data_IF_626622450150
#
_entry.id   IF_626622450150
#
_cell.length_a   1.000
_cell.length_b   1.000
_cell.length_c   1.000
_cell.angle_alpha   90.00
_cell.angle_beta   90.00
_cell.angle_gamma   90.00
#
_symmetry.space_group_name_H-M   'P 1'
#
loop_
_entity.id
_entity.type
_entity.pdbx_description
1 polymer ?
#
# COMPACT_ATOMS: atom_id res chain seq x y z
N UNK A 1 -15.02 13.68 -6.16
CA UNK A 1 -15.27 12.53 -5.78
C UNK A 1 -14.20 11.95 -4.30
N UNK A 2 -14.46 11.75 -3.52
CA UNK A 2 -13.37 10.86 -2.84
C UNK A 2 -13.71 9.43 -3.28
N UNK A 3 -12.66 8.52 -3.54
CA UNK A 3 -12.72 7.34 -3.94
C UNK A 3 -12.07 6.30 -3.30
N UNK A 4 -12.61 7.03 -1.46
CA UNK A 4 -11.68 6.42 -0.53
C UNK A 4 -12.69 5.32 -0.47
N UNK A 5 -11.94 4.16 -0.59
CA UNK A 5 -12.20 2.28 -0.51
C UNK A 5 -12.85 2.44 0.88
N UNK A 6 -14.29 1.24 1.00
CA UNK A 6 -14.39 0.73 2.56
C UNK A 6 -13.38 -0.25 3.00
N UNK A 7 -12.82 -0.24 4.37
CA UNK A 7 -12.08 -1.38 4.76
C UNK A 7 -11.42 -2.53 4.12
N UNK A 8 -12.95 -3.31 3.90
CA UNK A 8 -13.32 -4.47 3.08
C UNK A 8 -12.76 -4.50 2.05
N UNK A 9 -12.59 -3.55 1.18
CA UNK A 9 -12.06 -3.55 0.13
C UNK A 9 -10.63 -3.41 -0.04
N UNK A 10 -9.71 -3.26 0.87
CA UNK A 10 -8.20 -3.03 1.12
C UNK A 10 -7.52 -4.30 1.72
N UNK A 11 -8.51 -4.87 2.36
CA UNK A 11 -8.03 -6.26 3.13
C UNK A 11 -7.59 -6.84 2.63
N UNK A 12 -7.32 -7.20 1.44
CA UNK A 12 -6.43 -7.53 0.40
C UNK A 12 -5.19 -7.20 0.41
N UNK A 13 -4.86 -5.98 0.84
CA UNK A 13 -3.42 -4.92 1.07
C UNK A 13 -2.97 -6.06 2.54
N UNK A 14 -3.57 -5.64 3.38
CA UNK A 14 -3.41 -6.69 4.40
C UNK A 14 -3.39 -7.82 4.88
N UNK A 15 -4.27 -8.75 3.94
CA UNK A 15 -3.77 -9.88 4.12
C UNK A 15 -2.45 -10.37 3.34
N UNK A 16 -1.97 -9.28 2.07
CA UNK A 16 -0.54 -9.32 1.84
C UNK A 16 0.57 -9.19 2.58
N UNK A 17 0.34 -7.90 3.69
CA UNK A 17 0.94 -7.27 4.60
C UNK A 17 1.93 -8.97 5.67
N UNK A 18 0.22 -9.44 5.83
CA UNK A 18 0.60 -10.19 6.51
C UNK A 18 1.37 -11.42 6.40
N UNK A 19 1.15 -12.06 5.07
CA UNK A 19 2.08 -13.28 4.25
C UNK A 19 3.41 -13.11 3.87
N UNK A 20 3.87 -11.20 3.93
CA UNK A 20 4.93 -10.80 3.72
C UNK A 20 6.03 -10.96 5.18
N UNK A 21 4.96 -11.28 6.13
CA UNK A 21 5.43 -10.69 7.30
C UNK A 21 6.67 -12.13 7.82
N UNK A 22 7.08 -12.02 9.11
CA UNK A 22 8.18 -13.01 9.41
C UNK A 22 7.52 -13.84 10.70
N UNK A 23 5.80 -13.84 10.27
CA UNK A 23 5.35 -14.51 10.91
C UNK A 23 5.98 -16.09 10.98
N UNK A 24 5.57 -17.24 11.69
CA UNK A 24 6.67 -18.38 11.70
C UNK A 24 5.77 -19.52 10.80
N UNK A 25 5.42 -19.03 10.01
CA UNK A 25 4.41 -20.18 9.11
C UNK A 25 4.65 -21.40 8.65
N UNK A 26 5.76 -21.58 8.86
CA UNK A 26 6.93 -22.85 8.47
C UNK A 26 6.59 -23.90 10.08
N UNK A 27 6.03 -23.08 10.97
CA UNK A 27 6.09 -23.88 11.98
C UNK A 27 4.73 -24.67 12.27
N UNK A 28 3.67 -24.85 10.86
CA UNK A 28 2.68 -24.71 10.79
C UNK A 28 2.57 -25.71 9.36
N UNK A 29 3.36 -25.99 9.25
CA UNK A 29 3.68 -26.31 7.80
C UNK A 29 3.02 -25.79 6.65
N UNK A 30 2.72 -24.66 6.45
CA UNK A 30 1.79 -23.77 5.46
C UNK A 30 2.69 -23.06 4.99
N UNK A 31 2.43 -22.37 3.60
CA UNK A 31 3.21 -21.55 2.83
C UNK A 31 2.19 -20.37 2.65
N UNK A 32 2.84 -19.53 2.93
CA UNK A 32 2.28 -17.64 3.25
C UNK A 32 1.23 -17.85 2.52
N UNK A 33 1.24 -17.64 1.21
CA UNK A 33 0.01 -17.58 0.33
C UNK A 33 -0.62 -18.62 0.30
N UNK A 34 -1.26 -19.35 1.36
CA UNK A 34 -2.30 -20.29 1.65
C UNK A 34 -2.52 -20.00 2.37
N UNK A 35 -2.24 -18.63 3.37
CA UNK A 35 -2.97 -17.78 5.15
C UNK A 35 -3.88 -17.42 4.24
N UNK A 36 -5.06 -17.37 4.70
CA UNK A 36 -6.09 -15.97 4.46
C UNK A 36 -6.48 -15.53 5.93
N UNK A 37 -7.06 -14.62 5.96
CA UNK A 37 -7.06 -13.02 6.89
C UNK A 37 -8.81 -13.46 7.50
N UNK A 38 -9.22 -13.53 8.72
CA UNK A 38 -10.57 -13.29 9.02
C UNK A 38 -10.55 -12.29 10.21
N UNK A 39 -10.86 -11.01 9.74
CA UNK A 39 -10.90 -9.71 10.44
C UNK A 39 -11.88 -9.34 11.72
N UNK A 40 -11.38 -9.91 13.13
CA UNK A 40 -12.03 -10.08 14.46
C UNK A 40 -12.58 -8.51 14.77
N UNK A 41 -11.32 -7.94 14.61
CA UNK A 41 -11.67 -6.39 15.08
C UNK A 41 -11.24 -5.22 13.66
N UNK A 42 -11.92 -4.39 13.50
CA UNK A 42 -11.04 -3.11 12.96
C UNK A 42 -11.64 -1.98 13.58
N UNK A 43 -10.25 -0.97 13.57
CA UNK A 43 -11.10 0.37 14.36
C UNK A 43 -10.00 1.09 14.27
N UNK A 44 -10.18 2.56 14.92
CA UNK A 44 -9.09 3.74 14.57
C UNK A 44 -7.88 3.80 14.90
N UNK A 45 -7.85 2.78 15.67
CA UNK A 45 -5.90 2.27 16.80
C UNK A 45 -5.86 0.87 15.95
N UNK A 46 -6.41 -0.11 15.42
CA UNK A 46 -5.89 -1.65 15.44
C UNK A 46 -6.54 -2.18 14.38
N UNK A 47 -6.15 -3.25 13.63
CA UNK A 47 -6.91 -4.37 12.95
C UNK A 47 -6.24 -5.27 13.74
N UNK A 48 -6.74 -6.70 14.03
CA UNK A 48 -7.04 -8.11 14.51
C UNK A 48 -7.75 -8.83 13.58
N UNK A 49 -6.57 -9.41 13.22
CA UNK A 49 -7.20 -10.94 12.76
C UNK A 49 -6.20 -12.25 13.26
N UNK A 50 -7.34 -13.21 12.63
CA UNK A 50 -7.27 -14.42 12.76
C UNK A 50 -6.57 -14.99 11.37
N UNK A 51 -5.44 -15.95 11.63
CA UNK A 51 -4.83 -16.63 9.48
C UNK A 51 -5.79 -17.80 9.96
N UNK A 52 -6.06 -18.30 9.16
CA UNK A 52 -7.14 -19.18 8.75
C UNK A 52 -6.47 -19.67 7.31
N UNK A 53 -6.52 -20.89 6.62
CA UNK A 53 -6.01 -22.06 6.37
C UNK A 53 -7.09 -22.71 5.52
N UNK A 54 -6.97 -23.22 4.28
CA UNK A 54 -8.42 -24.24 3.59
C UNK A 54 -7.99 -25.61 3.81
N UNK A 55 -8.42 -26.46 4.40
CA UNK A 55 -8.07 -27.64 4.83
C UNK A 55 -9.59 -28.46 4.56
N UNK A 56 -9.81 -30.02 4.83
CA UNK A 56 -11.20 -30.34 4.97
C UNK A 56 -12.25 -29.78 6.39
N UNK A 57 -12.05 -27.99 6.27
CA UNK A 57 -13.19 -27.54 7.00
C UNK A 57 -11.95 -25.87 7.06
N UNK A 58 -12.30 -25.13 7.68
CA UNK A 58 -11.01 -23.57 8.22
C UNK A 58 -10.25 -23.87 9.49
N UNK A 59 -8.28 -24.41 9.04
CA UNK A 59 -7.97 -24.03 9.78
C UNK A 59 -7.34 -23.28 10.97
N UNK A 60 -7.54 -22.91 11.79
CA UNK A 60 -6.74 -21.86 12.48
C UNK A 60 -5.33 -22.03 12.95
N UNK A 61 -4.40 -21.18 12.33
CA UNK A 61 -3.55 -21.23 12.36
C UNK A 61 -2.69 -20.18 13.53
N UNK A 62 -3.26 -18.86 13.72
CA UNK A 62 -3.02 -17.85 14.44
C UNK A 62 -3.71 -16.53 14.64
N UNK A 63 -2.75 -15.84 15.53
CA UNK A 63 -3.83 -14.17 15.65
C UNK A 63 -2.53 -13.29 15.54
N UNK A 64 -3.14 -11.78 14.49
CA UNK A 64 -1.87 -10.76 14.69
C UNK A 64 -2.74 -9.82 15.14
N UNK A 65 -1.97 -8.30 15.29
CA UNK A 65 -2.70 -7.34 15.94
C UNK A 65 -1.82 -6.53 15.16
N UNK A 66 -2.02 -5.51 14.42
CA UNK A 66 -1.69 -4.62 13.50
C UNK A 66 -1.86 -3.13 14.28
N UNK A 67 -0.94 -2.77 14.98
CA UNK A 67 -1.28 -0.94 15.53
C UNK A 67 -1.08 0.38 13.92
N UNK A 68 -2.13 0.58 13.66
CA UNK A 68 -2.32 1.46 12.64
C UNK A 68 -1.12 2.72 13.07
N UNK A 69 -0.76 3.38 13.86
CA UNK A 69 -0.29 4.29 14.39
C UNK A 69 1.12 4.19 14.50
N UNK A 70 1.50 3.17 14.45
CA UNK A 70 2.99 2.59 14.31
C UNK A 70 3.40 2.03 13.14
N UNK A 71 2.03 1.53 12.51
CA UNK A 71 2.48 0.85 11.21
C UNK A 71 3.26 -1.11 11.70
N UNK A 72 2.97 -1.11 12.95
CA UNK A 72 3.37 -2.45 13.75
C UNK A 72 2.86 -3.24 13.89
N UNK A 73 3.11 -5.04 13.29
CA UNK A 73 2.55 -5.56 13.37
C UNK A 73 3.04 -6.84 14.09
N UNK A 74 2.16 -7.70 15.29
CA UNK A 74 2.32 -8.27 16.05
C UNK A 74 1.67 -9.81 16.25
N UNK A 75 2.68 -11.02 16.31
CA UNK A 75 1.95 -11.96 16.72
C UNK A 75 1.44 -12.41 17.97
N UNK A 76 0.30 -12.50 18.29
CA UNK A 76 -0.65 -13.14 19.40
C UNK A 76 -1.27 -13.91 19.74
N UNK A 77 -0.85 -14.72 19.42
CA UNK A 77 -0.72 -16.25 19.00
C UNK A 77 -0.99 -17.05 20.24
N UNK A 78 0.36 -17.16 20.82
CA UNK A 78 0.63 -17.80 22.19
C UNK A 78 0.30 -16.97 23.39
N UNK A 79 0.78 -15.85 23.46
CA UNK A 79 0.40 -14.69 24.78
C UNK A 79 0.18 -13.48 24.05
N UNK A 80 -1.64 -12.75 24.12
CA UNK A 80 -1.72 -11.63 23.56
C UNK A 80 -0.99 -10.55 24.30
N UNK A 81 -0.54 -10.73 26.05
CA UNK A 81 0.02 -9.89 26.72
C UNK A 81 1.29 -9.29 26.73
N UNK A 82 2.57 -10.55 25.72
CA UNK A 82 3.52 -10.80 25.37
C UNK A 82 3.54 -10.84 23.94
N UNK A 83 2.98 -9.84 23.34
CA UNK A 83 3.30 -9.91 21.41
C UNK A 83 4.67 -9.89 20.85
N UNK A 84 4.67 -10.55 20.49
CA UNK A 84 5.89 -10.80 19.24
C UNK A 84 5.57 -9.92 18.43
N UNK A 85 6.81 -9.24 17.82
CA UNK A 85 6.72 -8.09 16.90
C UNK A 85 7.41 -8.97 15.66
N UNK A 86 6.49 -8.57 14.42
CA UNK A 86 6.51 -9.42 13.34
C UNK A 86 7.54 -7.86 12.45
N UNK A 87 8.15 -8.21 11.57
CA UNK A 87 8.95 -7.17 10.54
C UNK A 87 7.82 -7.72 8.96
N UNK A 88 7.55 -7.27 8.00
CA UNK A 88 6.77 -7.38 6.95
C UNK A 88 7.60 -6.37 5.90
N UNK A 89 7.21 -6.44 4.67
CA UNK A 89 7.25 -5.63 3.77
C UNK A 89 6.07 -4.46 3.45
N UNK A 90 6.78 -3.31 3.51
CA UNK A 90 6.37 -2.12 3.77
C UNK A 90 5.75 -1.27 2.35
N UNK A 91 5.92 -1.88 1.96
CA UNK A 91 5.28 -1.57 0.53
C UNK A 91 3.75 -1.86 0.21
N UNK A 92 3.43 -3.22 1.27
CA UNK A 92 2.01 -3.58 1.56
C UNK A 92 0.74 -2.89 2.53
N UNK A 93 2.01 -1.90 3.05
CA UNK A 93 1.30 -1.06 4.16
C UNK A 93 0.67 0.36 3.50
N UNK A 94 1.82 0.68 2.51
CA UNK A 94 1.62 2.03 2.10
C UNK A 94 0.36 2.11 0.83
N UNK A 95 0.26 0.24 0.07
CA UNK A 95 -0.98 -0.05 -0.57
C UNK A 95 -1.81 0.25 0.29
N UNK A 96 -1.92 -0.71 1.30
CA UNK A 96 -3.42 -0.21 2.24
C UNK A 96 -3.69 1.60 2.81
N UNK A 97 -2.69 1.93 2.63
CA UNK A 97 -2.99 3.49 3.36
C UNK A 97 -3.47 3.74 2.18
N UNK A 98 -2.89 3.89 0.92
CA UNK A 98 -3.61 4.43 0.14
C UNK A 98 -4.88 4.33 -0.54
N UNK A 99 -5.19 2.60 -0.29
CA UNK A 99 -6.33 2.20 -0.80
C UNK A 99 -7.34 2.61 -0.18
N UNK A 100 -7.31 2.80 1.29
CA UNK A 100 -8.31 3.51 2.08
C UNK A 100 -8.43 5.23 2.35
N UNK A 101 -7.49 6.14 1.97
CA UNK A 101 -7.54 7.65 1.39
C UNK A 101 -8.01 7.96 0.44
N UNK A 102 -8.47 6.67 -0.40
CA UNK A 102 -8.86 6.67 -2.14
C UNK A 102 -8.20 7.58 -2.76
N UNK A 103 -6.65 7.58 -2.25
CA UNK A 103 -5.50 8.15 -3.45
C UNK A 103 -5.36 7.65 -4.55
N UNK A 104 -5.10 7.55 -5.26
CA UNK A 104 -4.82 7.13 -6.29
C UNK A 104 -3.63 7.17 -6.39
N UNK A 105 -2.94 6.01 -6.71
CA UNK A 105 -1.04 6.24 -6.35
C UNK A 105 -0.31 5.92 -7.97
N UNK A 106 0.63 6.24 -8.16
CA UNK A 106 1.23 5.51 -9.80
C UNK A 106 2.44 5.69 -9.60
N UNK A 107 3.06 4.34 -10.40
CA UNK A 107 4.45 4.63 -10.46
C UNK A 107 5.13 4.50 -11.47
N UNK A 108 6.31 5.81 -11.61
CA UNK A 108 6.87 6.01 -12.62
C UNK A 108 7.54 4.90 -13.52
N UNK A 109 7.00 4.86 -14.35
CA UNK A 109 7.70 3.53 -15.18
C UNK A 109 8.33 3.91 -16.70
N UNK A 110 8.72 5.15 -16.35
CA UNK A 110 9.71 5.67 -17.81
C UNK A 110 11.26 5.24 -17.75
N UNK A 111 11.94 5.32 -19.01
CA UNK A 111 12.99 5.30 -19.04
C UNK A 111 13.65 6.06 -18.63
N UNK A 112 13.30 7.25 -18.95
CA UNK A 112 13.63 8.78 -19.25
C UNK A 112 12.96 9.52 -18.02
N UNK A 113 13.83 10.43 -17.82
CA UNK A 113 13.40 11.85 -16.43
C UNK A 113 12.38 12.17 -17.09
N UNK A 114 10.99 12.22 -16.47
CA UNK A 114 9.71 12.73 -16.35
C UNK A 114 9.82 13.97 -15.55
N UNK A 115 9.90 14.73 -16.25
CA UNK A 115 9.83 16.61 -16.04
C UNK A 115 8.32 16.71 -15.49
N UNK A 116 8.88 17.46 -14.09
CA UNK A 116 7.19 18.20 -13.99
C UNK A 116 7.25 19.62 -15.29
N UNK A 117 5.80 19.97 -15.19
CA UNK A 117 5.18 20.91 -15.92
C UNK A 117 4.49 22.02 -14.95
N UNK A 118 4.41 23.11 -15.35
CA UNK A 118 3.36 23.97 -14.76
C UNK A 118 2.19 24.32 -15.92
N UNK A 119 1.02 24.25 -15.30
CA UNK A 119 0.14 24.96 -15.99
C UNK A 119 -0.01 26.48 -16.42
N UNK A 120 0.07 27.10 -17.55
CA UNK A 120 -0.41 28.53 -17.80
C UNK A 120 -1.36 28.47 -18.99
N UNK A 121 -1.98 29.71 -19.10
CA UNK A 121 -2.51 30.11 -20.20
C UNK A 121 -2.11 29.67 -21.49
N UNK A 122 -1.12 29.89 -21.71
CA UNK A 122 -0.25 29.39 -22.94
C UNK A 122 0.17 27.77 -23.08
N UNK A 123 -0.18 26.85 -21.85
CA UNK A 123 -0.60 25.43 -21.67
C UNK A 123 0.58 25.01 -20.57
N UNK A 124 1.02 23.93 -21.18
CA UNK A 124 1.87 23.31 -20.23
C UNK A 124 3.57 23.40 -20.72
N UNK A 125 4.00 24.42 -19.07
CA UNK A 125 5.49 24.59 -18.89
C UNK A 125 6.42 23.94 -18.71
N UNK A 126 7.38 23.00 -18.93
CA UNK A 126 8.16 22.29 -18.59
C UNK A 126 9.38 23.20 -17.60
N UNK A 127 9.42 22.45 -16.32
CA UNK A 127 9.88 22.09 -15.07
C UNK A 127 11.79 21.85 -15.07
N UNK A 128 12.31 22.49 -14.04
CA UNK A 128 13.61 21.45 -14.29
C UNK A 128 13.09 20.40 -13.43
N UNK A 129 12.32 20.20 -12.34
CA UNK A 129 11.78 19.11 -11.62
C UNK A 129 11.55 18.04 -12.55
N UNK A 130 11.93 16.94 -11.62
CA UNK A 130 11.60 15.68 -12.66
C UNK A 130 11.57 14.37 -11.43
N UNK A 131 10.78 13.55 -11.80
CA UNK A 131 11.22 12.31 -11.27
C UNK A 131 11.57 11.09 -11.84
N UNK A 132 11.87 9.95 -11.39
CA UNK A 132 12.66 8.74 -12.23
C UNK A 132 11.53 7.49 -12.24
N UNK A 133 12.29 6.43 -12.44
CA UNK A 133 11.79 5.21 -12.70
C UNK A 133 11.24 4.78 -11.19
N UNK A 134 10.76 4.16 -11.23
CA UNK A 134 10.50 3.57 -9.66
C UNK A 134 9.63 4.14 -8.76
N UNK A 135 9.51 5.96 -8.89
CA UNK A 135 9.12 6.91 -7.93
C UNK A 135 7.74 6.68 -7.94
N UNK A 136 6.79 7.08 -7.21
CA UNK A 136 6.02 6.85 -6.70
C UNK A 136 5.41 8.48 -6.47
N UNK A 137 4.30 9.07 -7.10
CA UNK A 137 3.27 9.91 -7.00
C UNK A 137 1.84 9.60 -6.90
N UNK A 138 1.29 10.39 -5.72
CA UNK A 138 -0.49 10.68 -5.77
C UNK A 138 -0.92 11.09 -6.61
N UNK A 139 -1.77 10.85 -7.45
CA UNK A 139 -2.97 11.36 -8.48
C UNK A 139 -3.70 12.68 -7.51
N UNK A 140 -3.94 13.61 -7.97
CA UNK A 140 -4.40 14.79 -7.64
C UNK A 140 -5.80 15.11 -8.96
N UNK A 141 -5.45 15.35 -9.86
CA UNK A 141 -6.09 15.67 -11.07
C UNK A 141 -5.43 15.29 -12.34
N UNK A 142 -6.75 14.61 -13.15
CA UNK A 142 -6.10 14.87 -14.82
C UNK A 142 -6.73 15.57 -15.58
N UNK A 143 -5.64 15.97 -16.77
CA UNK A 143 -6.49 16.51 -17.62
C UNK A 143 -5.74 16.38 -19.16
N UNK A 144 -6.74 15.71 -20.10
CA UNK A 144 -5.71 15.35 -21.62
C UNK A 144 -4.92 14.26 -21.20
N UNK A 145 -3.40 14.88 -21.60
CA UNK A 145 -2.37 13.66 -21.37
C UNK A 145 -1.31 14.30 -20.38
N UNK A 146 -2.07 15.11 -19.19
CA UNK A 146 -1.50 15.11 -17.99
C UNK A 146 -2.14 14.80 -17.33
N UNK A 147 -1.42 14.40 -15.75
CA UNK A 147 -1.79 14.35 -14.65
C UNK A 147 -0.73 15.10 -13.37
N UNK A 148 -2.08 16.11 -13.04
CA UNK A 148 -1.19 16.48 -11.55
C UNK A 148 -1.02 15.36 -10.34
N UNK A 149 0.13 15.95 -9.96
CA UNK A 149 0.46 14.93 -8.96
C UNK A 149 1.24 15.36 -7.71
N UNK A 150 1.15 14.73 -6.40
CA UNK A 150 2.09 15.24 -5.51
C UNK A 150 2.79 13.97 -5.93
N UNK A 151 4.28 14.70 -5.52
CA UNK A 151 5.56 13.75 -5.00
C UNK A 151 6.29 14.06 -3.84
N UNK A 152 6.52 13.38 -3.18
CA UNK A 152 7.48 13.31 -1.99
C UNK A 152 9.00 12.82 -2.13
N UNK A 153 9.94 14.07 -1.65
CA UNK A 153 11.09 13.75 -2.06
C UNK A 153 11.78 12.75 -1.11
N UNK A 154 13.26 12.36 -1.28
CA UNK A 154 13.94 11.69 0.04
C UNK A 154 13.93 12.37 1.22
N UNK A 155 14.00 13.61 0.80
CA UNK A 155 14.24 13.98 1.93
C UNK A 155 12.86 14.70 2.79
N UNK A 156 11.81 14.29 2.48
CA UNK A 156 10.50 14.40 2.46
C UNK A 156 9.95 15.55 2.41
N UNK A 157 10.65 16.76 1.33
CA UNK A 157 9.51 17.64 0.89
C UNK A 157 8.54 16.89 -0.32
N UNK A 158 7.81 17.83 -0.25
CA UNK A 158 6.60 17.89 -1.01
C UNK A 158 7.08 18.57 -2.59
N UNK A 159 6.42 18.00 -3.60
CA UNK A 159 6.28 18.39 -4.84
C UNK A 159 5.57 18.39 -6.11
N UNK A 160 4.75 19.20 -6.05
CA UNK A 160 3.31 19.49 -6.52
C UNK A 160 3.49 19.71 -7.79
N UNK A 161 2.65 19.35 -8.99
CA UNK A 161 3.37 19.86 -10.71
C UNK A 161 2.11 18.62 -11.75
N UNK A 162 2.22 19.40 -12.82
CA UNK A 162 1.68 17.84 -13.77
C UNK A 162 3.02 17.59 -14.33
N UNK A 163 2.69 15.85 -14.71
CA UNK A 163 3.42 15.36 -15.77
C UNK A 163 2.53 14.29 -16.36
N UNK A 164 3.25 14.08 -17.45
CA UNK A 164 2.87 12.83 -18.42
C UNK A 164 2.52 11.98 -18.15
N UNK A 165 0.94 11.59 -18.40
CA UNK A 165 0.39 9.87 -17.74
C UNK A 165 0.78 8.99 -18.20
N UNK A 166 0.96 9.20 -19.55
CA UNK A 166 1.63 8.03 -20.69
C UNK A 166 2.82 7.49 -19.66
N UNK A 167 3.95 8.25 -18.97
CA UNK A 167 5.02 7.94 -18.05
C UNK A 167 4.64 7.44 -16.84
N UNK A 168 3.32 7.22 -16.31
CA UNK A 168 2.92 6.53 -15.56
C UNK A 168 2.45 5.06 -15.17
N UNK A 169 2.60 4.41 -14.22
CA UNK A 169 1.14 3.44 -14.25
C UNK A 169 0.40 3.25 -12.91
N UNK A 170 -0.87 3.55 -13.05
CA UNK A 170 -1.68 3.19 -12.12
C UNK A 170 -1.16 1.72 -11.10
N UNK A 171 -0.55 1.94 -9.88
CA UNK A 171 -0.40 1.15 -8.83
C UNK A 171 -1.83 0.09 -8.26
N UNK A 172 -2.22 -0.71 -8.88
CA UNK A 172 -3.09 -1.73 -8.44
C UNK A 172 -2.44 -2.72 -7.66
N UNK A 173 -1.88 -2.58 -6.32
CA UNK A 173 -1.12 -3.60 -5.61
C UNK A 173 -1.57 -4.91 -5.91
N UNK A 174 -2.86 -5.60 -6.19
CA UNK A 174 -3.45 -6.54 -6.01
C UNK A 174 -3.19 -7.15 -8.00
N UNK A 175 -2.53 -6.48 -8.88
CA UNK A 175 -2.40 -6.58 -10.06
C UNK A 175 -1.33 -6.54 -10.58
N UNK A 176 -0.13 -6.22 -9.73
CA UNK A 176 1.27 -5.73 -10.06
C UNK A 176 2.11 -6.10 -9.63
N UNK A 177 1.95 -7.39 -8.63
CA UNK A 177 2.96 -7.91 -8.31
C UNK A 177 2.44 -9.84 -8.25
#
# INVERSE_FOLDING_TARGET
>A
MSFAASPEQCYSYFTELVRSSSYPFNEWNVKPKEVNLMIDDDNDSIIRAKLVIDTNGTGTIGWVLFKKSKAELFDITVDPKKPIKLSYNNEYNKAQIYCLSGEVVYQVRSKKRVYFFDKSNSGMKKTKAFIVNGDYVQRLETQGNYTKVIYQTKSGGKVTGWVELASLSQIDFKNNW
#
